data_IF_319461518155
#
_entry.id   IF_319461518155
#
_cell.length_a   1.000
_cell.length_b   1.000
_cell.length_c   1.000
_cell.angle_alpha   90.00
_cell.angle_beta   90.00
_cell.angle_gamma   90.00
#
_symmetry.space_group_name_H-M   'P 1'
#
loop_
_entity.id
_entity.type
_entity.pdbx_description
1 polymer ?
#
# COMPACT_ATOMS: atom_id res chain seq x y z
N UNK A 1 -23.21 4.67 -5.38
CA UNK A 1 -22.25 5.01 -3.78
C UNK A 1 -21.57 5.78 -3.91
N UNK A 2 -21.34 6.75 -2.98
CA UNK A 2 -20.61 8.15 -3.53
C UNK A 2 -19.24 7.99 -2.74
N UNK A 3 -17.92 8.04 -3.62
CA UNK A 3 -16.39 8.24 -3.22
C UNK A 3 -16.30 9.46 -2.46
N UNK A 4 -16.86 9.10 -1.35
CA UNK A 4 -16.48 10.30 -0.02
C UNK A 4 -15.02 10.48 -0.10
N UNK A 5 -13.86 10.13 -1.19
CA UNK A 5 -12.77 10.27 -0.99
C UNK A 5 -12.10 11.38 -1.86
N UNK A 6 -12.86 12.06 -2.16
CA UNK A 6 -12.56 13.50 -3.06
C UNK A 6 -12.61 14.65 -2.25
N UNK A 7 -12.89 14.53 -1.10
CA UNK A 7 -13.14 15.93 0.12
C UNK A 7 -11.24 16.58 0.35
N UNK A 8 -10.79 15.38 -0.02
CA UNK A 8 -9.42 16.40 -0.07
C UNK A 8 -8.72 16.96 -1.12
N UNK A 9 -9.27 16.92 -2.20
CA UNK A 9 -9.08 17.47 -3.33
C UNK A 9 -10.30 19.09 -3.70
N UNK A 10 -9.65 20.12 -3.50
CA UNK A 10 -9.63 21.01 -4.00
C UNK A 10 -8.91 21.90 -4.84
N UNK A 11 -9.32 22.47 -5.91
CA UNK A 11 -8.99 23.15 -7.16
C UNK A 11 -7.54 23.67 -6.55
N UNK A 12 -7.25 24.68 -5.68
CA UNK A 12 -6.87 25.16 -4.78
C UNK A 12 -5.18 24.33 -4.36
N UNK A 13 -5.56 22.81 -4.13
CA UNK A 13 -4.22 22.17 -3.98
C UNK A 13 -3.90 21.49 -5.05
N UNK A 14 -4.15 21.53 -6.44
CA UNK A 14 -3.79 20.92 -7.44
C UNK A 14 -2.81 21.86 -7.96
N UNK A 15 -1.46 21.39 -8.76
CA UNK A 15 -0.36 22.51 -9.59
C UNK A 15 -0.96 23.10 -10.63
N UNK A 16 -0.71 23.77 -10.55
CA UNK A 16 -1.21 25.26 -11.71
C UNK A 16 -1.74 25.23 -12.64
N UNK A 17 -1.01 24.10 -13.16
CA UNK A 17 -1.21 23.70 -15.18
C UNK A 17 -2.17 22.53 -14.71
N UNK A 18 -2.98 21.89 -13.77
CA UNK A 18 -3.71 21.05 -13.78
C UNK A 18 -4.87 21.88 -13.44
N UNK A 19 -4.87 23.21 -12.57
CA UNK A 19 -6.00 24.04 -12.31
C UNK A 19 -6.34 25.06 -13.36
N UNK A 20 -5.08 25.19 -14.52
CA UNK A 20 -5.49 26.39 -15.42
C UNK A 20 -5.84 26.45 -16.84
N UNK A 21 -6.44 24.94 -17.13
CA UNK A 21 -7.12 24.89 -18.70
C UNK A 21 -6.98 23.38 -19.33
N UNK A 22 -6.62 22.66 -18.25
CA UNK A 22 -6.63 20.56 -18.22
C UNK A 22 -8.23 20.52 -18.52
N UNK A 23 -8.80 20.51 -17.19
CA UNK A 23 -9.76 19.71 -17.10
C UNK A 23 -10.52 21.06 -16.64
N UNK A 24 -12.02 20.89 -16.99
CA UNK A 24 -13.15 22.37 -17.23
C UNK A 24 -13.84 21.89 -15.49
N UNK A 25 -14.10 20.78 -15.24
CA UNK A 25 -14.73 20.27 -13.74
C UNK A 25 -13.45 19.54 -12.93
N UNK A 26 -13.49 19.21 -11.35
CA UNK A 26 -12.99 18.52 -11.07
C UNK A 26 -13.33 16.61 -11.06
N UNK A 27 -14.28 16.85 -11.57
CA UNK A 27 -15.26 15.85 -11.91
C UNK A 27 -14.55 14.81 -13.27
N UNK A 28 -13.94 15.46 -13.77
CA UNK A 28 -13.10 15.31 -15.13
C UNK A 28 -11.81 14.73 -15.09
N UNK A 29 -11.07 15.18 -14.21
CA UNK A 29 -9.53 14.71 -13.03
C UNK A 29 -9.66 12.94 -13.77
N UNK A 30 -8.73 12.78 -14.16
CA UNK A 30 -8.17 11.81 -14.04
C UNK A 30 -7.35 10.65 -12.49
N UNK A 31 -8.71 9.73 -11.92
CA UNK A 31 -8.53 9.14 -10.84
C UNK A 31 -7.15 8.73 -10.44
N UNK A 32 -6.34 8.52 -11.85
CA UNK A 32 -4.35 8.28 -11.23
C UNK A 32 -3.90 9.58 -11.13
N UNK A 33 -4.26 10.67 -11.62
CA UNK A 33 -3.30 11.31 -11.39
C UNK A 33 -3.85 12.52 -10.17
N UNK A 34 -5.53 12.14 -9.76
CA UNK A 34 -6.12 12.92 -8.69
C UNK A 34 -5.69 12.29 -7.10
N UNK A 35 -5.37 10.82 -7.22
CA UNK A 35 -4.75 10.33 -6.34
C UNK A 35 -3.32 10.14 -6.19
N UNK A 36 -2.65 10.88 -7.27
CA UNK A 36 -1.12 10.63 -6.66
C UNK A 36 -0.68 12.03 -6.29
N UNK A 37 -1.40 13.22 -6.71
CA UNK A 37 -1.80 14.57 -6.06
C UNK A 37 -2.12 14.57 -4.61
N UNK A 38 -3.01 13.65 -4.16
CA UNK A 38 -3.52 13.97 -2.78
C UNK A 38 -2.27 13.79 -1.46
N UNK A 39 -2.14 14.54 -0.70
CA UNK A 39 -1.41 14.70 0.76
C UNK A 39 -1.39 13.34 1.17
N UNK A 40 -0.48 12.90 1.68
CA UNK A 40 -0.51 11.17 2.05
C UNK A 40 -0.63 11.45 3.53
N UNK A 41 -1.42 10.42 3.77
CA UNK A 41 -1.54 10.69 5.41
C UNK A 41 -0.56 10.64 6.27
N UNK A 42 -0.65 9.97 7.37
CA UNK A 42 0.73 10.40 8.31
C UNK A 42 1.54 9.17 8.50
N UNK A 43 2.54 8.70 8.04
CA UNK A 43 3.19 7.32 7.96
C UNK A 43 2.75 6.69 7.10
N UNK A 44 1.92 6.83 5.62
CA UNK A 44 1.78 6.50 4.73
C UNK A 44 2.60 6.94 3.42
N UNK A 45 2.55 6.27 2.30
CA UNK A 45 3.19 6.72 1.26
C UNK A 45 1.97 7.37 0.00
N UNK A 46 0.60 7.25 0.63
CA UNK A 46 -0.85 7.90 -0.01
C UNK A 46 -1.56 8.40 0.23
N UNK A 47 -2.28 9.25 -0.25
CA UNK A 47 -3.76 9.64 -0.15
C UNK A 47 -4.84 9.28 0.36
N UNK A 48 -5.69 9.59 0.99
CA UNK A 48 -6.94 8.88 1.44
C UNK A 48 -7.78 8.07 0.50
N UNK A 49 -7.65 8.83 -0.82
CA UNK A 49 -8.81 7.75 -1.85
C UNK A 49 -7.94 6.81 -2.12
N UNK A 50 -6.78 6.84 -2.56
CA UNK A 50 -5.73 5.52 -2.70
C UNK A 50 -5.40 4.71 -1.66
N UNK A 51 -5.54 5.37 -0.32
CA UNK A 51 -5.93 4.08 0.70
C UNK A 51 -6.91 3.41 0.84
N UNK A 52 -7.63 4.57 0.39
CA UNK A 52 -9.24 3.56 0.14
C UNK A 52 -8.88 2.24 -0.62
N UNK A 53 -8.76 3.08 -1.60
CA UNK A 53 -9.25 1.79 -2.94
C UNK A 53 -8.60 0.69 -2.77
N UNK A 54 -7.20 0.84 -2.80
CA UNK A 54 -6.06 0.37 -2.35
C UNK A 54 -6.15 -1.07 -0.61
N UNK A 55 -7.01 -0.39 -0.27
CA UNK A 55 -7.24 -1.24 1.27
C UNK A 55 -8.54 -1.94 0.90
N UNK A 56 -9.62 -1.57 0.18
CA UNK A 56 -10.71 -2.41 0.00
C UNK A 56 -10.02 -3.60 -1.10
N UNK A 57 -9.32 -2.88 -1.86
CA UNK A 57 -8.77 -3.96 -3.02
C UNK A 57 -7.72 -5.79 -2.39
N UNK A 58 -7.08 -4.63 -1.37
CA UNK A 58 -6.15 -5.84 -0.34
C UNK A 58 -7.17 -6.76 0.48
N UNK A 59 -8.36 -6.03 1.17
CA UNK A 59 -8.94 -6.85 2.05
C UNK A 59 -9.82 -7.84 1.22
N UNK A 60 -10.50 -7.32 -0.32
CA UNK A 60 -11.21 -8.36 -0.87
C UNK A 60 -10.17 -9.48 -1.19
N UNK A 61 -9.09 -9.01 -2.02
CA UNK A 61 -8.17 -9.81 -2.16
C UNK A 61 -7.37 -11.04 -1.03
N UNK A 62 -7.34 -10.57 0.07
CA UNK A 62 -6.94 -11.63 1.14
C UNK A 62 -8.47 -12.48 2.08
N UNK A 63 -9.50 -11.86 2.27
CA UNK A 63 -11.23 -12.68 2.02
C UNK A 63 -11.63 -13.48 1.05
N UNK A 64 -11.17 -13.28 0.04
CA UNK A 64 -12.05 -13.81 -1.21
C UNK A 64 -11.20 -15.33 -1.40
N UNK A 65 -9.52 -15.07 -1.09
CA UNK A 65 -8.86 -16.32 -1.23
C UNK A 65 -8.82 -17.59 -0.55
N UNK A 66 -10.00 -18.61 -1.01
CA UNK A 66 -9.73 -19.51 -0.15
C UNK A 66 -8.31 -20.10 0.74
N UNK A 67 -7.73 -20.31 -0.45
CA UNK A 67 -5.76 -20.94 -0.07
C UNK A 67 -5.01 -19.56 0.70
N UNK A 68 -5.51 -18.16 0.83
CA UNK A 68 -4.88 -17.65 1.71
C UNK A 68 -4.22 -18.35 3.00
N UNK A 69 -2.55 -17.47 2.94
CA UNK A 69 -2.13 -18.22 4.05
C UNK A 69 -2.38 -18.55 5.37
N UNK A 70 -2.63 -17.29 5.79
CA UNK A 70 -3.43 -17.56 7.08
C UNK A 70 -4.55 -18.22 7.14
N UNK A 71 -5.16 -18.80 5.76
CA UNK A 71 -6.88 -19.23 6.65
C UNK A 71 -7.24 -20.23 7.59
N UNK A 72 -8.28 -19.98 7.72
CA UNK A 72 -8.43 -20.62 9.03
C UNK A 72 -8.71 -22.34 8.69
N UNK A 73 -9.66 -22.13 7.46
CA UNK A 73 -9.54 -23.72 6.80
C UNK A 73 -8.94 -24.86 7.02
N UNK A 74 -9.19 -25.81 8.24
CA UNK A 74 -8.05 -26.99 8.31
C UNK A 74 -7.80 -27.88 7.10
N UNK A 75 -8.77 -28.18 5.93
CA UNK A 75 -8.37 -28.38 4.78
C UNK A 75 -7.55 -28.58 3.65
N UNK A 76 -7.32 -26.69 3.86
CA UNK A 76 -6.24 -26.45 2.80
C UNK A 76 -5.18 -25.60 3.66
N UNK A 77 -5.52 -25.02 5.32
CA UNK A 77 -4.71 -23.89 5.69
C UNK A 77 -3.08 -24.49 6.49
N UNK A 78 -1.93 -24.07 6.40
CA UNK A 78 -0.68 -24.68 7.11
C UNK A 78 -1.16 -24.70 8.77
N UNK A 79 -0.56 -25.76 9.14
CA UNK A 79 -0.21 -26.03 10.72
C UNK A 79 -0.11 -24.65 11.48
N UNK A 80 -0.02 -24.14 12.97
CA UNK A 80 0.20 -23.69 13.38
C UNK A 80 1.91 -23.52 13.49
N UNK A 81 2.41 -24.91 13.42
CA UNK A 81 4.22 -24.44 13.54
C UNK A 81 4.56 -24.46 11.77
N UNK A 82 3.83 -24.40 10.93
CA UNK A 82 4.07 -23.74 9.77
C UNK A 82 4.26 -22.14 9.56
N UNK A 83 2.74 -21.88 9.62
CA UNK A 83 2.53 -20.54 10.10
C UNK A 83 3.83 -19.44 10.71
N UNK A 84 3.90 -20.20 11.91
CA UNK A 84 5.26 -19.43 12.21
C UNK A 84 6.71 -19.68 11.82
N UNK A 85 6.81 -20.61 11.18
CA UNK A 85 8.14 -20.60 10.60
C UNK A 85 7.94 -20.05 9.08
N UNK A 86 6.48 -19.31 8.75
CA UNK A 86 6.97 -18.56 7.69
C UNK A 86 6.89 -17.18 7.99
N UNK A 87 6.24 -16.44 8.99
CA UNK A 87 6.25 -15.32 9.61
C UNK A 87 7.72 -15.05 10.12
N UNK A 88 8.69 -15.99 10.41
CA UNK A 88 9.95 -16.09 10.69
C UNK A 88 10.88 -15.77 9.88
N UNK A 89 11.12 -16.88 8.62
CA UNK A 89 11.49 -16.88 7.99
C UNK A 89 11.47 -16.13 6.64
N UNK A 90 10.17 -16.12 5.86
CA UNK A 90 9.87 -15.16 5.00
C UNK A 90 9.28 -13.81 4.91
N UNK A 91 10.90 -13.47 5.29
CA UNK A 91 11.17 -11.58 5.04
C UNK A 91 11.78 -11.60 4.21
N UNK A 92 11.36 -10.12 2.98
CA UNK A 92 12.25 -9.99 1.85
C UNK A 92 13.97 -9.96 2.31
N UNK A 93 14.29 -9.79 3.34
CA UNK A 93 15.53 -9.72 3.60
C UNK A 93 16.44 -10.87 3.88
N UNK A 94 15.56 -11.89 4.66
CA UNK A 94 16.09 -13.41 4.58
C UNK A 94 15.90 -14.03 3.15
N UNK A 95 14.80 -13.42 2.03
CA UNK A 95 14.98 -14.14 0.70
C UNK A 95 16.29 -13.61 0.35
N UNK A 96 16.38 -12.59 0.28
CA UNK A 96 17.38 -11.70 -0.94
C UNK A 96 18.76 -12.67 -0.53
N UNK A 97 18.90 -12.63 0.68
CA UNK A 97 20.59 -13.46 1.77
C UNK A 97 20.65 -14.63 1.16
N UNK A 98 19.53 -15.51 0.94
CA UNK A 98 19.66 -16.80 0.63
C UNK A 98 19.71 -17.12 -0.89
N UNK A 99 19.47 -15.49 -1.79
CA UNK A 99 19.19 -16.14 -2.69
C UNK A 99 20.23 -15.33 -3.73
N UNK A 100 21.42 -14.52 -2.94
CA UNK A 100 21.97 -13.39 -3.64
C UNK A 100 23.40 -13.52 -3.27
N UNK A 101 24.19 -12.73 -3.63
CA UNK A 101 25.86 -12.92 -2.95
C UNK A 101 25.87 -11.73 -1.89
N UNK A 102 24.65 -11.06 -1.48
CA UNK A 102 24.67 -10.03 -0.35
C UNK A 102 25.18 -10.86 0.74
N UNK A 103 26.26 -9.78 1.54
CA UNK A 103 26.38 -10.77 2.36
C UNK A 103 25.57 -10.18 4.14
N UNK A 104 25.22 -8.86 3.80
CA UNK A 104 24.34 -8.04 4.90
C UNK A 104 23.54 -7.02 4.29
N UNK A 105 22.59 -6.74 5.02
CA UNK A 105 21.41 -6.28 4.84
C UNK A 105 20.64 -5.56 5.95
N UNK A 106 19.86 -4.78 5.69
CA UNK A 106 18.81 -3.49 6.70
C UNK A 106 17.70 -5.38 6.72
N UNK A 107 17.39 -5.84 8.60
CA UNK A 107 16.23 -6.38 8.40
C UNK A 107 15.25 -6.21 7.65
N UNK A 108 14.76 -5.17 7.96
CA UNK A 108 13.43 -3.94 7.08
C UNK A 108 13.52 -4.09 5.94
N UNK A 109 13.43 -4.81 4.77
CA UNK A 109 13.73 -4.03 3.73
C UNK A 109 13.00 -2.93 2.95
N UNK A 110 12.07 -2.25 3.08
CA UNK A 110 11.19 -1.75 2.69
C UNK A 110 10.79 -0.23 3.73
N UNK A 111 11.92 -0.65 4.83
CA UNK A 111 11.99 0.96 5.87
C UNK A 111 13.61 1.83 5.30
N UNK A 112 12.85 3.09 4.78
CA UNK A 112 13.99 4.16 4.43
C UNK A 112 14.24 4.52 6.07
N UNK A 113 15.56 4.47 5.94
CA UNK A 113 16.79 5.47 6.94
C UNK A 113 16.30 6.61 7.08
N UNK A 114 15.43 7.31 6.23
CA UNK A 114 14.93 9.23 6.73
C UNK A 114 14.20 8.89 7.63
N UNK A 115 13.12 7.79 7.80
CA UNK A 115 11.91 7.93 8.88
C UNK A 115 12.28 8.15 10.23
N UNK A 116 13.90 7.40 10.78
CA UNK A 116 14.25 7.30 11.51
C UNK A 116 14.92 8.61 12.12
N UNK A 117 14.99 9.32 11.14
CA UNK A 117 15.57 10.86 11.81
C UNK A 117 14.51 11.91 11.62
N UNK A 118 13.59 11.32 11.63
CA UNK A 118 12.50 12.84 11.64
C UNK A 118 11.27 12.10 13.20
N UNK A 119 11.48 11.27 14.04
CA UNK A 119 10.62 10.99 15.10
C UNK A 119 11.30 11.51 16.29
#
# INVERSE_FOLDING_TARGET
>A
ERLRGIEGINLFTLPTCLRNGLYESIRDIDIFLGGIYETPLTGAIMGPTFACITGEQFYRLKHGDRFFYQTPDRSVGFTPAQLANIEETAKLSSILCRNTIINEMQPQALDSRRAIDNQ
#
